data_IF_150789324584
#
_entry.id   IF_150789324584
#
_cell.length_a   1.000
_cell.length_b   1.000
_cell.length_c   1.000
_cell.angle_alpha   90.00
_cell.angle_beta   90.00
_cell.angle_gamma   90.00
#
_symmetry.space_group_name_H-M   'P 1'
#
loop_
_entity.id
_entity.type
_entity.pdbx_description
1 polymer ?
#
# COMPACT_ATOMS: atom_id res chain seq x y z
N UNK A 1 -32.29 27.02 26.86
CA UNK A 1 -32.08 25.92 26.21
C UNK A 1 -31.19 25.23 26.34
N UNK A 2 -30.81 24.71 26.46
CA UNK A 2 -29.83 23.30 26.78
C UNK A 2 -29.78 22.36 25.74
N UNK A 3 -29.00 22.98 24.83
CA UNK A 3 -28.53 21.73 23.16
C UNK A 3 -27.53 20.47 24.26
N UNK A 4 -27.20 19.84 23.94
CA UNK A 4 -26.75 18.14 23.99
C UNK A 4 -26.17 17.77 22.80
N UNK A 5 -25.05 17.76 22.41
CA UNK A 5 -24.51 17.10 20.99
C UNK A 5 -24.28 15.77 21.79
N UNK A 6 -25.52 14.71 20.47
CA UNK A 6 -25.44 13.44 20.70
C UNK A 6 -23.81 12.97 19.63
N UNK A 7 -23.22 12.47 20.51
CA UNK A 7 -21.78 11.63 19.96
C UNK A 7 -22.19 10.40 19.61
N UNK A 8 -22.38 10.68 18.05
CA UNK A 8 -22.33 9.22 17.54
C UNK A 8 -20.97 8.23 17.52
N UNK A 9 -21.14 7.26 18.17
CA UNK A 9 -20.29 6.05 18.49
C UNK A 9 -20.27 5.33 17.25
N UNK A 10 -19.50 5.46 16.68
CA UNK A 10 -19.36 4.70 15.85
C UNK A 10 -17.95 3.88 16.22
N UNK A 11 -18.95 2.51 16.98
CA UNK A 11 -19.03 0.90 17.35
C UNK A 11 -18.79 0.52 16.01
N UNK A 12 -17.40 -0.13 15.61
CA UNK A 12 -17.35 -1.73 14.72
C UNK A 12 -17.72 -2.70 15.69
N UNK A 13 -18.79 -3.78 14.79
CA UNK A 13 -19.12 -4.76 15.35
C UNK A 13 -18.02 -5.76 15.58
N UNK A 14 -18.22 -6.38 16.51
CA UNK A 14 -17.15 -7.61 16.40
C UNK A 14 -18.64 -8.55 16.06
N UNK A 15 -17.66 -9.39 15.37
CA UNK A 15 -17.64 -10.53 14.62
C UNK A 15 -18.52 -11.43 16.17
N UNK A 16 -19.57 -12.15 15.59
CA UNK A 16 -19.95 -13.61 16.82
C UNK A 16 -20.61 -14.04 16.07
N UNK A 17 -20.03 -15.66 15.84
CA UNK A 17 -20.14 -17.41 15.43
C UNK A 17 -21.54 -17.10 15.11
N UNK A 18 -21.68 -17.63 13.82
CA UNK A 18 -23.11 -18.24 13.49
C UNK A 18 -22.93 -19.87 13.70
N UNK A 19 -24.11 -20.47 14.66
CA UNK A 19 -24.02 -21.78 14.62
C UNK A 19 -25.52 -21.88 14.56
N UNK A 20 -26.15 -22.82 13.70
CA UNK A 20 -27.42 -22.76 13.53
C UNK A 20 -28.19 -24.05 12.33
N UNK A 21 -27.85 -25.11 12.23
CA UNK A 21 -28.37 -25.72 11.13
C UNK A 21 -30.10 -25.76 10.83
N UNK A 22 -30.87 -26.79 9.56
CA UNK A 22 -31.80 -27.38 9.25
C UNK A 22 -32.66 -26.35 9.58
N UNK A 23 -34.15 -27.23 8.25
CA UNK A 23 -35.43 -26.86 8.01
C UNK A 23 -35.81 -26.41 6.68
N UNK A 24 -36.28 -28.45 6.06
CA UNK A 24 -36.84 -28.24 4.87
C UNK A 24 -38.01 -27.51 4.32
N UNK A 25 -37.81 -27.73 2.66
CA UNK A 25 -38.50 -28.45 2.06
C UNK A 25 -39.74 -27.49 1.62
N UNK A 26 -40.32 -27.63 0.11
CA UNK A 26 -41.21 -27.43 -0.17
C UNK A 26 -41.08 -27.59 -2.10
N UNK A 27 -41.84 -28.04 -2.58
CA UNK A 27 -41.75 -29.03 -4.05
C UNK A 27 -42.39 -27.69 -5.28
N UNK A 28 -42.16 -28.32 -6.41
CA UNK A 28 -42.67 -28.29 -7.78
C UNK A 28 -42.41 -27.38 -8.55
N UNK A 29 -42.34 -27.23 -9.98
CA UNK A 29 -42.69 -28.68 -10.80
C UNK A 29 -41.95 -28.66 -12.02
N UNK A 30 -41.88 -29.26 -13.12
CA UNK A 30 -41.94 -29.94 -14.44
C UNK A 30 -41.58 -28.99 -15.51
N UNK A 31 -41.17 -29.51 -16.37
CA UNK A 31 -41.11 -29.99 -17.92
C UNK A 31 -39.88 -29.45 -18.48
N UNK A 32 -39.49 -30.08 -19.79
CA UNK A 32 -39.71 -31.34 -21.16
C UNK A 32 -38.58 -31.98 -21.34
N UNK A 33 -38.30 -33.02 -21.74
CA UNK A 33 -37.35 -33.55 -22.68
C UNK A 33 -37.49 -32.77 -24.37
N UNK A 34 -36.61 -32.81 -24.67
CA UNK A 34 -36.60 -33.55 -26.33
C UNK A 34 -35.08 -34.18 -26.35
N UNK A 35 -35.05 -35.17 -26.96
CA UNK A 35 -33.91 -36.13 -27.51
C UNK A 35 -34.21 -35.99 -28.93
N UNK A 36 -32.83 -36.21 -29.77
CA UNK A 36 -32.57 -36.83 -31.30
C UNK A 36 -31.48 -36.47 -31.71
N UNK A 37 -30.01 -36.66 -31.98
CA UNK A 37 -29.31 -37.29 -32.43
C UNK A 37 -29.29 -37.06 -33.81
N UNK A 38 -28.77 -37.08 -34.78
CA UNK A 38 -26.83 -37.42 -35.12
C UNK A 38 -25.99 -36.86 -36.10
N UNK A 39 -25.12 -36.70 -35.88
CA UNK A 39 -23.63 -37.36 -37.00
C UNK A 39 -24.42 -36.59 -38.82
N UNK A 40 -23.00 -35.38 -38.84
CA UNK A 40 -21.91 -36.02 -39.51
C UNK A 40 -20.84 -35.34 -39.67
N UNK A 41 -19.47 -35.84 -39.93
CA UNK A 41 -18.37 -34.96 -40.58
C UNK A 41 -18.46 -34.31 -41.42
N UNK A 42 -17.20 -33.12 -41.47
CA UNK A 42 -16.07 -32.82 -42.05
C UNK A 42 -14.75 -32.44 -42.19
N UNK A 43 -13.93 -32.75 -42.24
CA UNK A 43 -12.09 -32.72 -41.49
C UNK A 43 -12.21 -31.35 -42.81
N UNK A 44 -11.53 -30.06 -41.70
CA UNK A 44 -10.75 -29.59 -42.09
C UNK A 44 -9.25 -29.53 -41.05
N UNK A 45 -8.26 -30.44 -41.41
CA UNK A 45 -6.66 -30.00 -41.04
C UNK A 45 -6.27 -29.02 -41.32
N UNK A 46 -6.32 -27.84 -40.02
CA UNK A 46 -5.07 -27.12 -40.55
C UNK A 46 -3.88 -26.75 -39.63
N UNK A 47 -2.86 -27.74 -39.70
CA UNK A 47 -1.79 -27.95 -38.84
C UNK A 47 -0.81 -26.10 -39.29
N UNK A 48 -1.22 -25.50 -37.67
CA UNK A 48 -0.73 -24.93 -36.68
C UNK A 48 0.61 -25.08 -36.56
N UNK A 49 1.82 -25.32 -36.56
CA UNK A 49 3.06 -25.68 -36.27
C UNK A 49 3.24 -24.73 -34.58
N UNK A 50 2.78 -25.45 -33.88
CA UNK A 50 3.36 -25.40 -32.25
C UNK A 50 5.04 -25.13 -32.26
N UNK A 51 5.08 -23.87 -32.58
CA UNK A 51 6.38 -23.52 -31.89
C UNK A 51 6.44 -22.86 -30.84
N UNK A 52 7.10 -23.86 -29.88
CA UNK A 52 7.30 -22.89 -28.75
C UNK A 52 7.37 -21.70 -28.05
N UNK A 53 6.29 -21.38 -27.68
CA UNK A 53 6.19 -20.23 -26.70
C UNK A 53 6.80 -20.23 -25.47
N UNK A 54 7.86 -20.81 -24.94
CA UNK A 54 8.74 -20.10 -24.28
C UNK A 54 9.33 -18.93 -24.16
N UNK A 55 8.40 -18.54 -23.79
CA UNK A 55 8.96 -16.91 -23.42
C UNK A 55 9.82 -16.79 -22.47
N UNK A 56 11.10 -16.53 -23.20
CA UNK A 56 12.62 -16.78 -22.33
C UNK A 56 12.49 -15.93 -21.68
N UNK A 57 12.16 -15.80 -20.10
CA UNK A 57 12.04 -14.87 -19.15
C UNK A 57 13.81 -14.69 -19.36
N UNK A 58 14.73 -15.53 -19.56
CA UNK A 58 15.97 -14.91 -20.10
C UNK A 58 16.37 -13.79 -20.52
N UNK A 59 15.59 -13.67 -21.56
CA UNK A 59 15.61 -12.41 -22.49
C UNK A 59 15.16 -10.84 -21.77
N UNK A 60 13.78 -11.28 -21.33
CA UNK A 60 13.80 -10.28 -20.11
C UNK A 60 14.78 -9.70 -19.63
N UNK A 61 15.11 -10.47 -18.39
CA UNK A 61 16.09 -10.00 -17.63
C UNK A 61 17.44 -9.42 -18.19
N UNK A 62 17.81 -10.12 -19.64
CA UNK A 62 19.09 -9.61 -20.23
C UNK A 62 18.48 -8.23 -20.62
N UNK A 63 17.66 -7.91 -21.19
CA UNK A 63 16.91 -6.40 -21.66
C UNK A 63 17.15 -5.25 -20.78
N UNK A 64 16.94 -5.70 -19.12
CA UNK A 64 17.15 -4.54 -18.13
C UNK A 64 18.60 -4.46 -17.72
N UNK A 65 19.54 -5.05 -18.23
CA UNK A 65 21.23 -4.81 -17.84
C UNK A 65 21.68 -4.26 -18.90
N UNK A 66 21.18 -3.14 -19.75
CA UNK A 66 22.40 -2.85 -20.81
C UNK A 66 22.17 -1.50 -21.34
N UNK A 67 21.26 -0.20 -20.38
CA UNK A 67 21.05 0.93 -20.56
C UNK A 67 21.86 1.79 -19.51
N UNK A 68 23.11 2.56 -19.69
CA UNK A 68 23.90 2.72 -18.55
C UNK A 68 23.16 4.47 -19.12
N UNK A 69 21.95 4.77 -18.29
CA UNK A 69 21.61 6.02 -18.22
C UNK A 69 21.21 5.79 -16.61
N UNK A 70 21.22 7.24 -16.09
CA UNK A 70 20.79 7.29 -14.77
C UNK A 70 19.38 6.31 -14.64
N UNK A 71 19.46 5.90 -13.56
CA UNK A 71 18.19 4.61 -13.16
C UNK A 71 17.04 5.96 -12.58
N UNK A 72 16.47 6.38 -13.54
CA UNK A 72 15.19 7.14 -13.34
C UNK A 72 13.73 6.17 -12.05
N UNK A 73 13.49 6.98 -11.73
CA UNK A 73 12.38 6.21 -10.24
C UNK A 73 11.34 5.64 -11.57
N UNK A 74 11.04 5.24 -11.76
CA UNK A 74 9.79 4.69 -12.73
C UNK A 74 8.29 4.70 -11.85
N UNK A 75 7.86 4.99 -10.91
CA UNK A 75 6.71 5.15 -10.28
C UNK A 75 6.56 6.61 -10.01
N UNK A 76 8.18 7.17 -9.86
CA UNK A 76 7.85 8.77 -9.90
C UNK A 76 7.95 9.50 -11.11
N UNK A 77 7.55 8.54 -12.03
CA UNK A 77 7.40 9.54 -13.77
C UNK A 77 6.59 9.26 -14.13
N UNK A 78 5.63 10.32 -14.84
CA UNK A 78 4.21 10.23 -15.84
C UNK A 78 4.50 8.84 -16.27
N UNK A 79 2.58 7.87 -16.14
CA UNK A 79 2.47 6.94 -16.90
C UNK A 79 1.03 6.67 -16.66
N UNK A 80 0.75 6.02 -17.06
CA UNK A 80 -0.39 4.43 -17.16
C UNK A 80 -0.51 3.36 -15.70
N UNK A 81 -1.76 3.42 -15.08
CA UNK A 81 -2.00 2.43 -14.52
C UNK A 81 -2.97 1.49 -14.93
N UNK A 82 -2.28 0.43 -15.49
CA UNK A 82 -3.14 -0.86 -16.11
C UNK A 82 -4.04 -1.30 -14.24
N UNK A 83 -4.72 -1.79 -14.51
CA UNK A 83 -5.93 -2.73 -13.99
C UNK A 83 -7.01 -3.75 -14.25
N UNK A 84 -6.23 -4.80 -13.83
CA UNK A 84 -7.54 -6.14 -14.71
C UNK A 84 -8.68 -6.36 -13.35
N UNK A 85 -9.00 -7.55 -13.79
CA UNK A 85 -10.21 -8.47 -13.02
C UNK A 85 -9.50 -8.89 -11.42
N UNK A 86 -8.69 -9.06 -11.62
CA UNK A 86 -7.73 -10.12 -10.40
C UNK A 86 -7.38 -9.11 -9.05
N UNK A 87 -7.12 -9.66 -7.81
CA UNK A 87 -6.32 -8.39 -7.16
C UNK A 87 -5.17 -8.38 -7.50
N UNK A 88 -4.00 -9.04 -8.31
CA UNK A 88 -3.04 -9.40 -8.73
C UNK A 88 -2.87 -8.44 -10.10
N UNK A 89 -3.32 -7.80 -10.45
CA UNK A 89 -3.31 -7.44 -12.37
C UNK A 89 -3.64 -5.91 -11.98
N UNK A 90 -2.30 -5.27 -11.05
CA UNK A 90 -2.68 -4.23 -11.69
C UNK A 90 -0.91 -3.88 -12.02
N UNK A 91 -0.30 -2.87 -12.51
CA UNK A 91 0.94 -2.38 -13.37
C UNK A 91 0.78 -1.24 -13.35
N UNK A 92 2.46 -0.25 -12.83
CA UNK A 92 2.70 1.03 -12.72
C UNK A 92 3.42 1.00 -14.45
N UNK A 93 2.57 1.97 -15.62
CA UNK A 93 3.28 1.47 -16.91
C UNK A 93 4.49 3.21 -16.91
N UNK A 94 5.08 3.39 -16.94
CA UNK A 94 5.87 4.48 -17.16
C UNK A 94 5.91 5.02 -18.56
N UNK A 95 5.27 6.48 -18.85
CA UNK A 95 5.31 6.86 -20.47
C UNK A 95 7.00 6.73 -20.74
N UNK A 96 7.20 6.25 -22.55
CA UNK A 96 8.27 6.31 -22.89
C UNK A 96 8.43 7.84 -24.16
N UNK A 97 9.25 8.35 -24.34
CA UNK A 97 9.23 9.15 -25.55
C UNK A 97 8.16 8.90 -26.99
N UNK A 98 8.58 7.87 -27.31
CA UNK A 98 7.65 7.17 -27.98
C UNK A 98 6.08 7.43 -27.78
N UNK A 99 5.72 7.57 -26.69
CA UNK A 99 4.26 7.55 -26.74
C UNK A 99 3.44 8.92 -26.49
N UNK A 100 4.79 10.07 -27.25
CA UNK A 100 3.93 11.67 -27.66
C UNK A 100 4.35 11.84 -29.00
N UNK A 101 5.17 10.52 -30.10
CA UNK A 101 4.93 10.90 -31.37
C UNK A 101 3.69 11.18 -32.03
N UNK A 102 3.84 11.59 -32.96
CA UNK A 102 2.74 12.40 -33.71
C UNK A 102 2.19 11.27 -34.18
N UNK A 103 2.31 9.71 -34.50
CA UNK A 103 1.59 9.06 -35.27
C UNK A 103 0.23 8.65 -34.79
N UNK A 104 -0.59 8.80 -35.95
CA UNK A 104 -2.18 8.59 -35.80
C UNK A 104 -2.45 7.01 -35.21
N UNK A 105 -2.64 7.04 -33.66
CA UNK A 105 -2.70 5.92 -32.91
C UNK A 105 -4.45 5.42 -33.28
N UNK A 106 -4.40 3.91 -33.61
CA UNK A 106 -5.91 3.36 -33.32
C UNK A 106 -6.49 3.05 -32.41
N UNK A 107 -7.98 3.38 -32.14
CA UNK A 107 -8.54 2.83 -30.49
C UNK A 107 -8.49 1.22 -30.86
N UNK A 108 -7.95 0.40 -30.08
CA UNK A 108 -8.77 -0.87 -30.20
C UNK A 108 -9.52 -1.86 -29.10
N UNK A 109 -10.21 -2.66 -29.57
CA UNK A 109 -10.63 -3.53 -28.49
C UNK A 109 -9.78 -3.97 -27.68
N UNK A 110 -9.00 -3.87 -26.68
CA UNK A 110 -7.97 -4.87 -25.78
C UNK A 110 -7.74 -3.88 -24.60
N UNK A 111 -8.22 -4.82 -23.88
CA UNK A 111 -7.69 -4.43 -22.15
C UNK A 111 -6.45 -4.09 -22.14
N UNK A 112 -5.67 -5.35 -22.41
CA UNK A 112 -4.39 -5.74 -21.66
C UNK A 112 -3.62 -4.52 -22.42
N UNK A 113 -2.34 -4.53 -21.40
CA UNK A 113 -1.37 -2.90 -22.21
C UNK A 113 -0.65 -3.91 -23.25
N UNK A 114 -0.13 -3.31 -23.99
CA UNK A 114 0.95 -4.07 -25.21
C UNK A 114 2.18 -4.71 -24.62
N UNK A 115 2.73 -5.73 -24.64
CA UNK A 115 3.53 -6.45 -23.97
C UNK A 115 5.35 -5.63 -24.27
N UNK A 116 5.51 -4.82 -25.60
CA UNK A 116 6.27 -3.98 -25.66
C UNK A 116 6.45 -2.65 -24.35
N UNK A 117 4.93 -2.24 -24.02
CA UNK A 117 4.92 -1.52 -22.91
C UNK A 117 4.86 -1.97 -21.66
N UNK A 118 4.66 -3.15 -21.32
CA UNK A 118 5.09 -3.89 -20.29
C UNK A 118 6.67 -4.12 -19.80
N UNK A 119 7.17 -4.30 -20.70
CA UNK A 119 8.85 -4.26 -20.25
C UNK A 119 9.24 -3.23 -19.89
N UNK A 120 8.66 -2.01 -20.23
CA UNK A 120 9.16 -1.06 -19.33
C UNK A 120 8.71 -0.84 -18.19
N UNK A 121 7.83 -1.50 -17.35
CA UNK A 121 6.89 -1.47 -16.25
C UNK A 121 7.99 -1.76 -15.22
N UNK A 122 7.99 -1.54 -13.95
CA UNK A 122 8.75 -2.37 -12.62
C UNK A 122 8.40 -3.65 -12.76
N UNK A 123 9.76 -4.84 -12.66
CA UNK A 123 8.83 -6.12 -12.31
C UNK A 123 8.14 -6.43 -10.91
N UNK A 124 7.01 -7.22 -10.99
CA UNK A 124 6.85 -7.79 -9.93
C UNK A 124 6.82 -9.00 -9.20
N UNK A 125 7.83 -8.29 -8.48
CA UNK A 125 8.28 -9.03 -7.10
C UNK A 125 7.42 -9.87 -6.51
N UNK A 126 6.14 -9.74 -5.98
CA UNK A 126 5.14 -10.50 -5.81
C UNK A 126 4.94 -11.87 -6.60
N UNK A 127 4.67 -11.44 -8.51
CA UNK A 127 5.19 -12.65 -8.76
C UNK A 127 6.45 -13.82 -8.48
N UNK A 128 7.51 -13.18 -8.81
CA UNK A 128 8.95 -13.49 -8.75
C UNK A 128 8.68 -14.49 -7.38
N UNK A 129 8.34 -13.95 -6.19
CA UNK A 129 8.24 -15.10 -5.29
C UNK A 129 7.11 -16.04 -5.35
N UNK A 130 6.04 -15.42 -5.69
CA UNK A 130 4.76 -16.73 -5.95
C UNK A 130 5.67 -17.88 -6.96
N UNK A 131 6.16 -17.63 -8.32
CA UNK A 131 5.91 -18.72 -8.96
C UNK A 131 7.70 -19.28 -9.34
N UNK A 132 8.53 -18.41 -7.86
CA UNK A 132 9.95 -19.14 -8.02
C UNK A 132 9.89 -20.55 -7.37
N UNK A 133 10.38 -21.60 -8.29
CA UNK A 133 10.56 -22.64 -8.11
C UNK A 133 11.03 -23.32 -7.07
N UNK A 134 11.81 -22.54 -6.50
CA UNK A 134 13.07 -22.81 -5.12
C UNK A 134 13.26 -21.75 -4.73
N UNK A 135 12.44 -20.73 -3.86
CA UNK A 135 12.18 -20.01 -3.35
C UNK A 135 13.70 -19.17 -2.47
N UNK A 136 13.73 -20.66 -1.98
CA UNK A 136 15.73 -20.36 -1.16
C UNK A 136 16.52 -20.15 -2.24
N UNK A 137 16.66 -20.51 -2.79
CA UNK A 137 17.67 -20.04 -4.02
C UNK A 137 17.19 -19.34 -5.50
N UNK A 138 16.66 -18.43 -5.36
CA UNK A 138 15.82 -17.81 -6.18
C UNK A 138 17.13 -16.42 -6.72
N UNK A 139 17.86 -16.24 -7.45
CA UNK A 139 18.95 -15.47 -7.65
C UNK A 139 18.75 -13.92 -7.57
N UNK A 140 17.25 -13.85 -8.73
CA UNK A 140 16.65 -12.43 -8.72
C UNK A 140 15.80 -12.03 -7.64
N UNK A 141 15.96 -12.84 -6.17
CA UNK A 141 15.60 -12.25 -5.44
C UNK A 141 16.67 -12.10 -4.09
N UNK A 142 17.84 -12.09 -4.81
CA UNK A 142 19.23 -11.77 -3.40
C UNK A 142 19.03 -10.42 -2.99
N UNK A 143 18.76 -9.67 -3.56
CA UNK A 143 18.72 -8.00 -3.30
C UNK A 143 17.36 -7.83 -1.90
N UNK A 144 16.81 -8.95 -1.32
CA UNK A 144 15.98 -9.00 -0.82
C UNK A 144 15.96 -10.31 0.53
N UNK A 145 17.10 -10.72 0.44
CA UNK A 145 17.46 -11.80 1.15
C UNK A 145 18.03 -10.98 2.80
N UNK A 146 17.55 -11.84 3.91
CA UNK A 146 17.89 -11.53 4.79
C UNK A 146 17.84 -9.46 5.00
N UNK A 147 16.46 -9.23 4.85
CA UNK A 147 16.75 -7.67 4.85
C UNK A 147 14.92 -7.72 5.01
N UNK A 148 14.90 -6.48 6.23
CA UNK A 148 14.30 -5.66 6.45
C UNK A 148 13.72 -4.61 6.11
N UNK A 149 12.22 -4.17 5.14
CA UNK A 149 11.14 -3.03 5.09
C UNK A 149 10.76 -2.98 6.29
N UNK A 150 10.40 -1.48 7.06
CA UNK A 150 9.88 -0.81 7.85
C UNK A 150 9.02 0.09 7.64
N UNK A 151 7.57 -0.19 7.42
CA UNK A 151 6.49 1.40 7.43
C UNK A 151 6.32 1.28 8.74
N UNK A 152 6.09 2.81 8.69
CA UNK A 152 5.93 3.96 9.86
C UNK A 152 5.26 4.74 9.86
N UNK A 153 4.05 4.31 10.27
CA UNK A 153 2.88 4.95 9.75
C UNK A 153 1.63 4.28 10.84
N UNK A 154 0.74 4.05 9.91
CA UNK A 154 -1.06 3.84 10.75
C UNK A 154 -1.60 2.35 9.92
N UNK A 155 -3.01 2.56 10.37
CA UNK A 155 -3.66 1.04 10.25
C UNK A 155 -3.69 1.27 8.72
N UNK A 156 -3.46 2.03 7.64
CA UNK A 156 -3.20 1.66 6.34
C UNK A 156 -1.82 0.94 5.76
N UNK A 157 -0.86 1.05 6.99
CA UNK A 157 0.16 0.63 6.22
C UNK A 157 0.68 -1.14 7.14
N UNK A 158 -0.85 -0.80 8.01
CA UNK A 158 -0.39 -2.40 9.03
C UNK A 158 -1.42 -3.33 7.43
N UNK A 159 -2.86 -2.58 6.91
CA UNK A 159 -3.45 -3.25 6.16
C UNK A 159 -2.59 -3.41 4.90
N UNK A 160 -1.42 -2.83 4.60
CA UNK A 160 -0.59 -2.85 3.34
C UNK A 160 0.31 -4.36 3.62
N UNK A 161 0.75 -4.71 4.90
CA UNK A 161 1.59 -5.32 5.28
C UNK A 161 0.53 -6.88 5.39
N UNK A 162 -0.60 -6.60 6.02
CA UNK A 162 -1.90 -7.70 6.12
C UNK A 162 -1.98 -8.34 4.75
N UNK A 163 -2.27 -7.34 3.66
CA UNK A 163 -2.10 -7.78 2.29
C UNK A 163 -1.13 -8.67 1.33
N UNK A 164 0.42 -8.24 2.02
CA UNK A 164 1.55 -8.79 1.21
C UNK A 164 1.65 -10.25 2.42
N UNK A 165 1.32 -10.44 3.29
CA UNK A 165 1.92 -11.56 4.00
C UNK A 165 0.21 -12.59 3.29
N UNK A 166 -0.81 -11.98 3.07
CA UNK A 166 -1.71 -13.05 2.10
C UNK A 166 -1.89 -13.47 0.97
N UNK A 167 -1.31 -12.25 0.13
CA UNK A 167 -0.59 -13.07 -1.23
C UNK A 167 0.55 -13.94 -0.83
N UNK A 168 1.23 -13.51 0.30
CA UNK A 168 2.28 -14.88 0.02
C UNK A 168 2.55 -15.54 0.77
N UNK A 169 1.09 -16.44 1.27
CA UNK A 169 1.17 -17.20 2.64
C UNK A 169 1.18 -19.05 1.76
N UNK A 170 1.20 -18.94 0.29
CA UNK A 170 1.68 -20.37 -0.58
C UNK A 170 3.20 -20.49 -0.48
N UNK A 171 3.78 -19.18 -0.61
CA UNK A 171 5.30 -18.92 0.00
C UNK A 171 5.66 -19.04 1.59
N UNK A 172 4.99 -19.61 2.26
CA UNK A 172 5.20 -19.39 3.96
C UNK A 172 5.32 -18.28 4.89
N UNK A 173 4.23 -17.37 3.83
CA UNK A 173 4.31 -16.39 4.74
C UNK A 173 3.57 -16.06 6.02
N UNK A 174 4.85 -15.72 7.47
CA UNK A 174 4.19 -15.80 8.41
C UNK A 174 3.59 -14.31 9.19
N UNK A 175 2.33 -14.20 9.40
CA UNK A 175 2.24 -12.64 10.02
C UNK A 175 2.06 -12.51 11.20
N UNK A 176 2.69 -11.75 12.05
CA UNK A 176 3.17 -11.74 13.51
C UNK A 176 2.21 -10.48 13.69
N UNK A 177 1.53 -10.09 14.50
CA UNK A 177 1.07 -9.10 15.04
C UNK A 177 0.88 -8.65 17.03
N UNK A 178 1.11 -7.52 17.14
CA UNK A 178 1.42 -7.43 18.88
C UNK A 178 -0.39 -6.92 18.90
N UNK A 179 -1.12 -7.27 18.39
CA UNK A 179 -2.72 -6.56 18.73
C UNK A 179 -2.26 -5.03 19.01
N UNK A 180 -3.61 -5.06 18.41
CA UNK A 180 -3.71 -3.17 18.97
C UNK A 180 -3.31 -2.24 17.92
N UNK A 181 -3.06 -1.07 18.56
CA UNK A 181 -2.17 0.05 17.80
C UNK A 181 -0.79 -0.33 17.81
N UNK A 182 -0.09 -1.46 17.76
CA UNK A 182 1.48 -1.54 18.09
C UNK A 182 2.28 -1.56 16.87
N UNK A 183 2.50 -2.78 16.64
CA UNK A 183 3.49 -3.01 15.47
C UNK A 183 2.38 -4.54 14.93
N UNK A 184 2.91 -4.49 13.08
CA UNK A 184 2.33 -5.89 12.49
C UNK A 184 3.44 -6.66 11.45
N UNK A 185 4.06 -7.55 10.78
CA UNK A 185 4.80 -8.06 10.14
C UNK A 185 4.54 -8.75 9.29
N UNK A 186 5.14 -9.21 8.33
CA UNK A 186 5.10 -10.42 7.89
C UNK A 186 6.53 -11.27 7.60
N UNK A 187 6.49 -11.97 7.43
CA UNK A 187 8.03 -12.63 7.61
C UNK A 187 8.07 -13.80 6.53
N UNK A 188 8.82 -13.67 5.27
CA UNK A 188 8.97 -15.39 4.48
C UNK A 188 9.97 -15.74 5.15
N UNK A 189 10.11 -17.02 5.59
CA UNK A 189 11.54 -17.64 6.35
C UNK A 189 12.43 -18.49 4.77
N UNK A 190 11.76 -18.80 3.64
CA UNK A 190 12.87 -18.87 2.82
C UNK A 190 13.55 -17.89 2.43
N UNK A 191 13.40 -16.64 2.18
CA UNK A 191 13.97 -15.24 1.67
C UNK A 191 14.84 -14.68 3.22
N UNK A 192 14.77 -15.33 4.76
CA UNK A 192 14.59 -14.77 5.44
C UNK A 192 14.23 -13.00 5.49
N UNK A 193 13.39 -13.18 4.78
CA UNK A 193 13.00 -11.02 4.22
C UNK A 193 11.71 -11.25 5.45
N UNK A 194 11.69 -9.60 5.73
CA UNK A 194 10.59 -9.62 6.69
C UNK A 194 10.00 -7.60 6.10
N UNK A 195 8.82 -7.68 5.82
CA UNK A 195 8.11 -6.29 5.84
C UNK A 195 7.49 -5.87 6.93
N UNK A 196 7.33 -5.27 7.80
CA UNK A 196 7.05 -4.70 8.94
C UNK A 196 6.59 -3.30 8.88
N UNK A 197 5.18 -2.97 9.97
CA UNK A 197 4.77 -1.78 10.23
C UNK A 197 4.85 -1.67 11.58
N UNK A 198 5.32 -0.17 11.45
CA UNK A 198 5.04 0.49 13.33
C UNK A 198 4.31 1.48 13.19
N UNK A 199 3.23 1.60 14.24
CA UNK A 199 2.03 2.22 14.14
C UNK A 199 2.20 3.38 15.40
N UNK A 200 2.41 4.58 14.88
CA UNK A 200 1.74 5.66 15.75
C UNK A 200 0.70 6.46 15.47
N UNK A 201 0.53 7.38 16.58
CA UNK A 201 -1.11 8.19 16.34
C UNK A 201 -0.96 9.28 15.70
N UNK A 202 -0.14 9.67 14.89
CA UNK A 202 0.10 11.15 14.23
C UNK A 202 1.18 12.00 15.13
N UNK A 203 1.44 13.12 14.71
CA UNK A 203 2.68 14.03 15.10
C UNK A 203 2.03 14.84 16.18
N UNK A 204 1.27 14.22 17.05
CA UNK A 204 0.57 15.50 17.86
C UNK A 204 2.08 15.72 18.94
N UNK A 205 2.17 16.40 19.73
CA UNK A 205 3.00 16.98 20.23
C UNK A 205 3.22 16.48 21.93
N UNK A 206 4.32 16.34 22.72
CA UNK A 206 4.78 15.65 24.00
C UNK A 206 3.71 16.33 25.06
N UNK A 207 4.04 17.93 24.73
CA UNK A 207 3.27 18.64 25.66
C UNK A 207 1.38 18.87 25.55
N UNK A 208 1.01 17.97 24.53
CA UNK A 208 -0.31 18.01 24.49
C UNK A 208 -1.40 16.87 25.20
N UNK A 209 -0.64 17.20 26.23
CA UNK A 209 -1.29 15.86 27.61
C UNK A 209 -3.06 15.32 27.34
N UNK A 210 -3.27 16.61 26.99
CA UNK A 210 -5.08 16.51 26.36
C UNK A 210 -4.84 15.26 25.79
N UNK A 211 -4.14 15.02 24.65
CA UNK A 211 -4.28 14.12 23.49
C UNK A 211 -4.95 12.86 23.72
N UNK A 212 -4.25 12.27 24.49
CA UNK A 212 -4.57 11.02 25.14
C UNK A 212 -5.57 10.39 25.64
N UNK A 213 -6.16 11.77 26.18
CA UNK A 213 -8.02 11.19 26.74
C UNK A 213 -8.94 10.75 25.69
N UNK A 214 -8.26 11.23 24.09
CA UNK A 214 -9.53 11.07 22.78
C UNK A 214 -8.93 9.54 22.54
N UNK A 215 -8.20 8.68 23.26
CA UNK A 215 -7.93 7.58 22.63
C UNK A 215 -8.40 6.28 23.45
N UNK A 216 -8.98 5.33 23.19
CA UNK A 216 -8.87 4.21 23.92
C UNK A 216 -7.55 3.15 24.42
N UNK A 217 -7.01 3.24 25.53
CA UNK A 217 -6.06 2.21 25.89
C UNK A 217 -5.86 0.83 25.23
N UNK A 218 -7.19 0.27 25.47
CA UNK A 218 -7.37 -1.01 24.64
C UNK A 218 -6.99 -0.76 23.44
N UNK A 219 -7.18 -0.27 22.76
CA UNK A 219 -7.13 -0.27 20.76
C UNK A 219 -5.62 0.23 20.39
N UNK A 220 -5.14 1.44 21.70
CA UNK A 220 -4.38 2.77 21.44
C UNK A 220 -3.43 2.24 22.83
N UNK A 221 -2.85 1.34 22.39
CA UNK A 221 -1.81 1.16 23.77
C UNK A 221 -0.89 2.54 24.08
N UNK A 222 -0.54 3.31 24.95
CA UNK A 222 1.00 3.82 24.93
C UNK A 222 1.68 3.18 24.49
N UNK A 223 3.36 3.95 24.39
CA UNK A 223 3.38 5.54 24.65
C UNK A 223 2.13 5.75 23.41
N UNK A 224 1.72 7.15 23.33
CA UNK A 224 0.93 8.06 22.39
C UNK A 224 1.66 9.02 21.23
N UNK A 225 2.76 9.43 22.15
CA UNK A 225 3.75 10.34 21.19
C UNK A 225 4.41 9.53 20.25
N UNK A 226 5.19 9.76 19.09
CA UNK A 226 6.12 9.62 18.24
C UNK A 226 7.33 9.33 18.64
N UNK A 227 7.67 10.56 19.51
CA UNK A 227 8.90 10.68 20.23
C UNK A 227 9.05 9.55 20.94
N UNK A 228 8.21 9.04 22.16
CA UNK A 228 8.26 8.21 22.75
C UNK A 228 8.52 6.40 22.65
N UNK A 229 7.92 6.46 21.32
CA UNK A 229 7.25 5.30 20.73
C UNK A 229 8.81 4.64 19.84
N UNK A 230 9.54 5.50 19.57
CA UNK A 230 10.95 5.01 19.01
C UNK A 230 11.44 4.08 20.18
N UNK A 231 12.26 4.27 21.27
CA UNK A 231 12.63 3.83 22.00
C UNK A 231 11.91 2.66 22.87
N UNK A 232 10.77 2.72 23.39
CA UNK A 232 9.87 2.35 23.88
C UNK A 232 9.07 0.71 23.16
N UNK A 233 8.93 0.88 21.96
CA UNK A 233 8.09 0.33 21.08
C UNK A 233 9.04 -0.09 19.40
N UNK A 234 9.37 0.68 18.49
CA UNK A 234 9.80 0.05 17.70
C UNK A 234 11.16 0.11 17.67
N UNK A 235 12.42 0.26 18.08
CA UNK A 235 13.47 -0.15 18.66
C UNK A 235 13.43 -1.53 19.68
N UNK A 236 12.73 -2.43 20.29
CA UNK A 236 12.85 -3.50 21.00
C UNK A 236 11.91 -4.34 20.20
N UNK A 237 11.07 -3.63 18.85
CA UNK A 237 10.55 -4.83 17.75
C UNK A 237 11.67 -5.43 16.99
N UNK A 238 13.04 -4.56 16.33
CA UNK A 238 13.75 -5.10 15.68
C UNK A 238 14.32 -6.38 16.55
N UNK A 239 14.46 -6.74 17.32
CA UNK A 239 14.60 -8.28 18.35
C UNK A 239 13.74 -9.21 17.77
N UNK A 240 12.59 -8.64 17.36
CA UNK A 240 11.71 -9.72 16.20
C UNK A 240 12.11 -9.78 14.50
N UNK A 241 11.87 -8.50 14.27
CA UNK A 241 12.06 -8.31 12.80
C UNK A 241 13.38 -7.97 12.22
N UNK A 242 14.15 -7.89 12.87
CA UNK A 242 15.50 -7.07 12.54
C UNK A 242 16.06 -5.87 12.28
N UNK A 243 17.00 -5.77 11.73
CA UNK A 243 17.69 -4.09 11.67
C UNK A 243 16.77 -4.12 10.03
N UNK A 244 16.00 -2.59 10.18
CA UNK A 244 16.01 -2.01 8.63
C UNK A 244 16.93 -1.86 8.25
N UNK A 245 16.44 -2.35 6.82
CA UNK A 245 17.49 -2.15 5.52
C UNK A 245 16.81 -0.74 4.30
N UNK A 246 14.88 -0.61 4.89
CA UNK A 246 14.36 1.03 4.12
C UNK A 246 13.33 0.69 5.23
N UNK A 247 13.09 2.31 5.47
CA UNK A 247 12.10 2.99 5.91
C UNK A 247 11.34 3.63 5.11
N UNK A 248 10.00 3.59 5.19
CA UNK A 248 8.89 3.98 4.82
C UNK A 248 7.89 4.92 5.78
N UNK A 249 8.23 6.21 5.56
CA UNK A 249 7.92 6.98 6.75
C UNK A 249 6.31 7.60 6.17
N UNK A 250 4.97 7.90 6.89
CA UNK A 250 4.22 8.41 7.14
C UNK A 250 3.77 8.93 8.23
N UNK A 251 2.83 10.09 7.87
CA UNK A 251 1.78 10.31 8.66
C UNK A 251 0.89 11.68 8.16
N UNK A 252 -0.82 11.16 7.87
CA UNK A 252 -1.84 11.57 7.42
C UNK A 252 -2.96 11.52 8.09
N UNK A 253 -3.25 10.45 7.95
CA UNK A 253 -4.88 10.16 8.72
C UNK A 253 -5.03 10.41 10.53
N UNK A 254 -4.02 10.08 11.26
CA UNK A 254 -4.10 10.64 12.64
C UNK A 254 -4.13 11.86 12.35
N UNK A 255 -3.11 12.60 11.84
CA UNK A 255 -2.68 14.08 12.13
C UNK A 255 -4.05 14.49 11.64
N UNK A 256 -5.17 14.60 10.68
CA UNK A 256 -5.93 14.34 10.01
C UNK A 256 -7.47 14.79 11.26
N UNK A 257 -7.26 13.30 12.39
CA UNK A 257 -8.07 13.37 13.49
C UNK A 257 -7.57 14.21 14.74
N UNK A 258 -6.11 14.09 14.72
CA UNK A 258 -5.06 15.00 15.82
C UNK A 258 -6.11 16.53 15.57
N UNK A 259 -6.26 17.37 14.49
CA UNK A 259 -6.34 18.68 14.73
C UNK A 259 -7.87 18.86 14.39
N UNK A 260 -8.73 17.90 14.22
CA UNK A 260 -9.95 17.89 14.80
C UNK A 260 -10.02 18.40 16.06
N UNK A 261 -9.40 17.22 17.08
CA UNK A 261 -9.39 16.73 18.28
C UNK A 261 -8.65 18.67 18.61
N UNK A 262 -7.98 18.53 18.88
CA UNK A 262 -7.40 20.29 18.72
C UNK A 262 -8.24 21.26 18.51
N UNK A 263 -8.98 21.50 17.64
CA UNK A 263 -10.14 22.25 17.56
C UNK A 263 -11.15 21.89 18.56
N UNK A 264 -11.54 21.07 18.98
CA UNK A 264 -12.74 20.54 20.19
C UNK A 264 -12.12 21.01 21.41
N UNK A 265 -10.55 20.65 22.01
CA UNK A 265 -10.20 20.94 23.04
C UNK A 265 -10.24 22.36 23.42
N UNK A 266 -9.64 23.44 21.93
CA UNK A 266 -9.39 24.77 22.26
C UNK A 266 -10.76 25.25 22.46
N UNK A 267 -12.28 24.98 22.16
CA UNK A 267 -13.18 25.34 21.51
C UNK A 267 -13.09 26.34 20.19
N UNK A 268 -12.24 26.16 19.63
CA UNK A 268 -12.67 26.47 18.47
C UNK A 268 -13.79 26.44 17.43
N UNK A 269 -14.22 27.12 16.39
CA UNK A 269 -15.53 27.43 16.00
C UNK A 269 -15.46 25.78 14.96
N UNK A 270 -16.79 25.42 14.62
CA UNK A 270 -17.38 24.16 14.53
C UNK A 270 -17.53 23.65 13.68
N UNK A 271 -16.79 24.80 12.66
CA UNK A 271 -15.94 23.94 11.23
C UNK A 271 -14.81 23.85 10.94
N UNK A 272 -13.82 23.77 12.26
CA UNK A 272 -12.81 23.29 12.48
C UNK A 272 -12.79 21.76 13.35
N UNK A 273 -13.85 21.50 13.87
CA UNK A 273 -14.20 20.44 14.36
C UNK A 273 -14.59 19.24 13.59
N UNK A 274 -14.90 18.80 12.12
CA UNK A 274 -15.03 18.19 11.59
C UNK A 274 -13.77 17.41 11.10
N UNK A 275 -13.60 16.16 10.82
CA UNK A 275 -12.59 15.36 10.45
C UNK A 275 -12.54 15.43 8.00
N UNK A 276 -14.37 15.98 7.51
CA UNK A 276 -13.98 15.86 6.19
C UNK A 276 -13.92 17.36 6.45
N UNK A 277 -13.15 18.18 5.84
CA UNK A 277 -12.92 19.66 5.36
C UNK A 277 -11.72 19.71 4.68
N UNK A 278 -11.08 20.95 4.13
CA UNK A 278 -9.87 21.61 3.27
C UNK A 278 -9.43 21.78 5.04
N UNK A 279 -7.37 21.48 4.78
CA UNK A 279 -6.85 22.04 5.87
C UNK A 279 -6.44 23.40 5.93
N UNK A 280 -6.62 24.27 6.66
CA UNK A 280 -6.30 25.51 6.95
C UNK A 280 -4.48 25.81 6.54
N UNK A 281 -4.14 27.08 6.30
CA UNK A 281 -2.74 27.22 5.94
C UNK A 281 -1.75 27.16 7.29
N UNK A 282 -2.38 27.40 8.70
CA UNK A 282 -1.37 26.75 9.95
C UNK A 282 -1.71 25.50 10.45
N UNK A 283 -2.71 24.54 10.05
CA UNK A 283 -2.69 23.08 10.50
C UNK A 283 -1.39 22.38 9.31
N UNK A 284 -1.68 22.73 7.79
CA UNK A 284 -0.44 22.43 7.50
C UNK A 284 0.86 23.10 7.40
N UNK A 285 1.01 24.29 8.28
CA UNK A 285 2.33 25.11 8.78
C UNK A 285 2.97 23.87 9.76
N UNK A 286 1.96 23.80 10.78
CA UNK A 286 2.28 22.30 11.79
C UNK A 286 2.77 21.20 11.29
N UNK A 287 1.89 20.55 10.70
CA UNK A 287 2.53 19.20 9.78
C UNK A 287 3.86 19.49 9.26
N UNK A 288 3.95 20.57 8.31
CA UNK A 288 4.98 20.44 7.41
C UNK A 288 6.53 20.70 8.96
N UNK A 289 6.04 21.43 10.29
CA UNK A 289 7.10 21.59 11.45
C UNK A 289 7.44 19.80 11.64
N UNK A 290 6.13 19.32 12.37
CA UNK A 290 6.05 17.74 13.05
C UNK A 290 6.80 16.62 11.87
N UNK A 291 6.42 16.91 10.57
CA UNK A 291 6.84 16.14 9.48
C UNK A 291 8.62 16.34 9.68
N UNK A 292 9.00 17.93 9.35
CA UNK A 292 10.73 17.82 9.38
C UNK A 292 11.11 17.18 11.19
N UNK A 293 10.80 17.19 12.02
CA UNK A 293 10.96 16.15 13.37
C UNK A 293 11.30 15.05 13.33
N UNK A 294 9.70 14.50 12.77
CA UNK A 294 9.97 12.89 12.48
C UNK A 294 11.20 12.58 11.61
N UNK A 295 11.19 12.93 10.39
CA UNK A 295 12.48 12.46 9.88
C UNK A 295 13.91 12.78 10.00
N UNK A 296 14.37 14.18 11.26
CA UNK A 296 14.88 14.32 12.16
C UNK A 296 15.52 12.94 12.83
N UNK A 297 14.06 12.66 13.98
CA UNK A 297 14.38 11.77 15.02
C UNK A 297 14.43 10.10 14.00
N UNK A 298 14.09 9.80 12.96
CA UNK A 298 14.32 8.63 11.92
C UNK A 298 15.77 8.23 11.82
N UNK A 299 16.43 9.83 11.27
CA UNK A 299 18.13 9.70 10.84
C UNK A 299 18.81 9.60 12.04
N UNK A 300 18.27 10.59 13.07
CA UNK A 300 19.17 10.07 13.91
C UNK A 300 19.19 8.93 14.85
N UNK A 301 18.32 7.74 14.91
CA UNK A 301 17.76 7.03 15.37
C UNK A 301 18.45 5.75 14.63
N UNK A 302 18.31 5.72 13.40
CA UNK A 302 18.80 4.84 11.98
C UNK A 302 19.52 5.46 11.35
N UNK A 303 20.58 5.61 11.41
CA UNK A 303 22.03 6.30 10.86
C UNK A 303 22.35 5.53 9.90
N UNK A 304 22.47 5.91 8.61
CA UNK A 304 22.56 5.16 7.42
C UNK A 304 21.78 4.67 6.29
N UNK A 305 20.28 4.26 7.45
CA UNK A 305 18.93 3.71 6.72
C UNK A 305 18.44 4.55 5.78
N UNK A 306 17.99 4.23 4.46
CA UNK A 306 17.25 5.14 3.72
C UNK A 306 16.02 4.95 4.08
N UNK A 307 15.53 6.56 3.87
CA UNK A 307 13.90 6.66 3.91
C UNK A 307 13.20 7.05 2.91
N UNK A 308 11.96 6.82 3.05
CA UNK A 308 11.05 7.23 1.98
C UNK A 308 9.96 7.68 2.60
N UNK A 309 9.10 8.91 2.33
CA UNK A 309 7.58 9.01 2.66
C UNK A 309 6.77 8.67 1.87
N UNK A 310 5.77 7.91 2.34
CA UNK A 310 4.62 7.64 1.95
C UNK A 310 3.67 8.71 2.17
N UNK A 311 2.73 8.69 0.81
CA UNK A 311 1.99 10.17 0.43
C UNK A 311 0.39 9.40 0.89
N UNK A 312 -0.35 9.96 1.68
CA UNK A 312 -1.93 9.86 1.76
C UNK A 312 -2.48 9.38 0.15
N UNK A 313 -3.50 7.92 0.44
CA UNK A 313 -4.09 7.62 -1.03
C UNK A 313 -5.56 8.54 -0.43
N UNK A 314 -6.37 8.71 -1.46
CA UNK A 314 -7.65 9.08 -1.55
C UNK A 314 -8.55 8.17 -0.60
N UNK A 315 -9.56 8.66 -0.28
CA UNK A 315 -10.64 8.35 0.38
C UNK A 315 -11.77 7.43 -0.70
N UNK A 316 -12.95 6.62 -0.12
CA UNK A 316 -13.83 5.88 -1.14
C UNK A 316 -14.85 6.87 -1.59
N UNK A 317 -14.83 8.05 -0.93
CA UNK A 317 -16.17 9.26 -0.59
C UNK A 317 -14.54 10.93 -1.13
N UNK A 318 -15.81 11.74 -1.60
CA UNK A 318 -15.29 12.87 -1.45
C UNK A 318 -15.99 13.52 -0.43
N UNK A 319 -17.01 12.90 0.52
CA UNK A 319 -17.83 13.52 1.39
C UNK A 319 -17.07 14.92 2.13
N UNK A 320 -17.71 16.05 2.08
CA UNK A 320 -17.62 17.07 2.41
C UNK A 320 -16.10 17.77 2.56
N UNK A 321 -15.62 17.22 0.94
CA UNK A 321 -14.03 17.58 0.54
C UNK A 321 -13.17 16.50 1.49
N UNK A 322 -13.08 15.78 1.67
CA UNK A 322 -12.47 14.86 2.64
C UNK A 322 -11.01 14.13 1.99
N UNK A 323 -10.92 14.17 0.43
CA UNK A 323 -10.26 13.92 -0.46
C UNK A 323 -8.91 15.54 -0.38
N UNK A 324 -9.59 16.67 -0.57
CA UNK A 324 -9.06 17.99 -0.42
C UNK A 324 -8.14 18.24 0.58
N UNK A 325 -8.41 17.84 1.90
CA UNK A 325 -7.65 17.30 3.09
C UNK A 325 -6.31 17.08 2.56
N UNK A 326 -6.52 15.60 1.99
CA UNK A 326 -5.73 14.60 2.03
C UNK A 326 -4.74 15.04 0.93
N UNK A 327 -4.99 16.12 -0.32
CA UNK A 327 -4.64 16.43 -1.36
C UNK A 327 -3.55 17.35 -0.85
N UNK A 328 -3.91 18.19 0.09
CA UNK A 328 -3.35 19.66 0.47
C UNK A 328 -2.15 19.02 1.55
N UNK A 329 -2.62 17.91 2.44
CA UNK A 329 -1.47 17.10 2.91
C UNK A 329 -0.64 16.54 2.14
N UNK A 330 -1.16 16.26 1.19
CA UNK A 330 0.26 15.50 0.41
C UNK A 330 1.20 16.45 -0.55
N UNK A 331 0.83 17.56 -1.10
CA UNK A 331 1.44 18.34 -1.37
C UNK A 331 2.64 19.38 -0.57
N UNK A 332 1.71 19.68 0.59
CA UNK A 332 2.91 19.78 1.75
C UNK A 332 3.97 18.95 2.36
N UNK A 333 3.75 17.87 2.24
CA UNK A 333 4.60 17.11 2.71
C UNK A 333 5.53 16.77 1.48
N UNK A 334 5.07 17.01 0.17
CA UNK A 334 5.81 16.79 -1.09
C UNK A 334 7.01 17.80 -1.25
N UNK A 335 6.35 18.86 -0.60
CA UNK A 335 7.51 20.01 -0.63
C UNK A 335 8.56 20.22 0.88
N UNK A 336 7.93 19.47 2.10
CA UNK A 336 8.97 19.04 2.58
C UNK A 336 10.18 18.25 2.87
N UNK A 337 10.03 17.26 2.50
CA UNK A 337 10.07 15.94 1.77
C UNK A 337 11.33 16.42 0.76
N UNK A 338 11.00 16.79 -0.16
CA UNK A 338 11.98 17.95 -1.13
C UNK A 338 13.04 18.54 -0.64
N UNK A 339 12.95 19.31 0.55
CA UNK A 339 13.87 20.16 1.29
C UNK A 339 14.09 19.08 1.85
N UNK A 340 14.01 18.30 2.49
CA UNK A 340 15.15 17.03 3.38
C UNK A 340 15.60 16.33 3.33
N UNK A 341 15.43 16.28 1.57
CA UNK A 341 16.19 15.01 0.67
C UNK A 341 15.53 13.91 0.96
N UNK A 342 14.48 13.61 1.57
CA UNK A 342 13.46 12.65 1.45
C UNK A 342 12.91 12.29 0.02
N UNK A 343 13.42 10.82 -0.52
CA UNK A 343 11.89 10.81 -1.93
C UNK A 343 10.97 9.94 -1.58
N UNK A 344 9.89 10.68 -2.13
CA UNK A 344 8.38 10.39 -1.75
C UNK A 344 8.42 8.89 -2.62
N UNK A 345 7.24 7.70 -1.77
CA UNK A 345 7.16 6.47 -1.98
C UNK A 345 5.47 7.16 -2.12
N UNK A 346 5.27 6.64 -3.86
CA UNK A 346 3.97 7.47 -4.11
C UNK A 346 3.00 6.65 -4.75
N UNK A 347 2.96 5.55 -4.08
CA UNK A 347 1.65 4.79 -3.74
C UNK A 347 0.39 5.10 -3.96
N UNK A 348 -0.02 5.65 -2.55
CA UNK A 348 -1.28 6.58 -2.68
C UNK A 348 -1.74 7.40 -3.81
N UNK A 349 -0.86 8.03 -4.38
CA UNK A 349 -1.31 8.97 -5.54
C UNK A 349 -1.50 8.10 -6.80
N UNK A 350 -1.08 6.77 -6.47
CA UNK A 350 -1.35 5.89 -7.58
C UNK A 350 -3.24 5.16 -7.46
N UNK A 351 -3.32 5.38 -6.45
CA UNK A 351 -4.81 4.64 -6.40
C UNK A 351 -5.72 5.97 -6.07
N UNK A 352 -5.55 6.60 -7.25
CA UNK A 352 -6.66 7.98 -8.10
C UNK A 352 -7.55 6.71 -8.23
N UNK A 353 -8.67 7.12 -8.13
CA UNK A 353 -9.96 6.35 -9.24
C UNK A 353 -9.86 4.44 -7.82
N UNK A 354 -9.79 4.63 -7.01
CA UNK A 354 -9.60 2.56 -6.35
C UNK A 354 -11.05 3.04 -6.18
N UNK A 355 -11.29 2.01 -5.75
CA UNK A 355 -13.09 1.43 -4.99
C UNK A 355 -13.08 0.55 -4.59
N UNK A 356 -11.72 -0.84 -4.39
CA UNK A 356 -11.84 -1.73 -3.12
C UNK A 356 -11.64 -0.94 -1.65
N UNK A 357 -12.40 -0.92 -1.17
CA UNK A 357 -12.18 -0.40 0.19
C UNK A 357 -12.93 -1.22 1.35
N UNK A 358 -12.25 -1.82 2.05
CA UNK A 358 -13.27 -2.26 3.40
C UNK A 358 -14.08 -1.57 4.16
N UNK A 359 -13.62 -0.12 4.29
CA UNK A 359 -14.44 1.22 4.71
C UNK A 359 -14.02 2.85 3.79
N UNK A 360 -14.49 3.80 4.27
CA UNK A 360 -14.40 4.92 4.06
C UNK A 360 -13.04 5.08 3.35
N UNK A 361 -12.16 4.67 3.95
CA UNK A 361 -10.58 5.03 4.34
C UNK A 361 -9.79 3.79 3.88
N UNK A 362 -9.88 2.33 4.45
CA UNK A 362 -8.67 1.32 4.47
C UNK A 362 -8.93 0.68 3.03
N UNK A 363 -8.10 0.67 2.77
CA UNK A 363 -8.07 -0.46 1.29
C UNK A 363 -8.38 -1.92 1.75
N UNK A 364 -9.12 -2.91 0.68
CA UNK A 364 -8.81 -4.43 1.46
C UNK A 364 -8.14 -4.95 1.44
N UNK A 365 -7.54 -5.99 2.55
CA UNK A 365 -6.54 -6.79 1.94
C UNK A 365 -7.21 -8.38 1.55
N UNK A 366 -7.07 -9.27 0.64
CA UNK A 366 -6.54 -9.44 -0.08
C UNK A 366 -6.58 -7.81 -1.76
N UNK A 367 -5.95 -7.44 -2.04
CA UNK A 367 -6.79 -6.17 -2.92
C UNK A 367 -5.74 -5.95 -3.84
N UNK A 368 -5.54 -4.90 -5.10
CA UNK A 368 -4.61 -4.58 -5.75
C UNK A 368 -4.01 -3.42 -5.21
N UNK A 369 -4.63 -2.74 -4.58
CA UNK A 369 -3.56 -1.64 -3.30
C UNK A 369 -2.73 -2.48 -2.92
N UNK A 370 -3.16 -3.60 -2.12
CA UNK A 370 -1.82 -4.21 -1.00
C UNK A 370 -0.82 -4.79 -2.18
N UNK A 371 -1.04 -5.44 -3.62
CA UNK A 371 -0.59 -6.24 -4.39
C UNK A 371 0.83 -4.98 -4.68
N UNK A 372 0.16 -3.79 -5.37
CA UNK A 372 0.57 -3.01 -5.92
C UNK A 372 1.94 -2.43 -4.40
N UNK A 373 1.66 -1.85 -3.44
CA UNK A 373 2.21 -1.37 -2.39
C UNK A 373 3.45 -2.65 -2.25
N UNK A 374 3.01 -3.73 -2.26
CA UNK A 374 4.34 -4.76 -2.21
C UNK A 374 5.49 -4.57 -3.17
N UNK A 375 5.08 -4.40 -4.54
CA UNK A 375 5.68 -4.24 -5.46
C UNK A 375 6.95 -3.54 -5.32
N UNK A 376 5.93 -2.27 -5.04
CA UNK A 376 6.93 -0.82 -4.89
C UNK A 376 7.69 -0.95 -3.87
N UNK A 377 7.50 -1.49 -2.68
CA UNK A 377 8.41 -1.44 -1.51
C UNK A 377 9.62 -2.06 -1.73
N UNK A 378 9.19 -3.57 -2.72
CA UNK A 378 10.26 -4.56 -2.84
C UNK A 378 11.01 -3.76 -4.06
N UNK A 379 11.00 -2.89 -5.23
CA UNK A 379 11.14 -1.99 -5.94
C UNK A 379 12.24 -1.08 -5.08
N UNK A 380 11.85 -0.14 -4.26
CA UNK A 380 12.83 1.05 -4.02
C UNK A 380 13.29 -0.38 -2.62
N UNK A 381 13.35 -1.25 -1.75
CA UNK A 381 14.16 -2.09 -1.49
C UNK A 381 15.74 -2.29 -2.08
N UNK A 382 15.23 -3.14 -3.41
CA UNK A 382 16.19 -3.23 -4.79
C UNK A 382 17.34 -2.12 -4.54
N UNK A 383 16.39 -0.95 -4.85
CA UNK A 383 17.21 0.52 -4.90
C UNK A 383 17.95 0.64 -3.66
N UNK A 384 17.46 0.76 -3.02
CA UNK A 384 18.16 1.14 -1.71
C UNK A 384 19.26 0.30 -1.14
N UNK A 385 19.44 -1.15 -1.71
CA UNK A 385 20.70 -2.15 -1.37
C UNK A 385 21.41 -2.13 -2.58
N UNK A 386 21.31 -1.82 -3.90
CA UNK A 386 22.02 -1.52 -5.01
C UNK A 386 22.59 0.18 -5.01
N UNK A 387 21.63 0.81 -4.72
CA UNK A 387 22.24 2.04 -5.04
C UNK A 387 20.99 2.70 -5.44
N UNK A 388 20.91 3.85 -4.89
CA UNK A 388 19.22 4.54 -5.66
C UNK A 388 19.57 5.31 -6.96
N UNK A 389 20.96 5.32 -7.68
CA UNK A 389 21.21 5.11 -9.12
C UNK A 389 21.59 4.49 -9.93
N UNK A 390 21.33 3.14 -9.55
CA UNK A 390 22.09 1.88 -9.64
C UNK A 390 20.34 1.04 -10.25
N UNK A 391 20.29 0.98 -11.59
CA UNK A 391 19.22 0.23 -12.07
C UNK A 391 20.07 -1.07 -12.96
#
# INVERSE_FOLDING_TARGET
>A
MQYQPVLDEFSAPSASSYTGSSGLAVAKARRRCFIWLALVSLAATLSVPFGQLSGDASALVKAWRTQGGYCQDAYNRPGYIYRGEGPTDIRWIPYDESDFDLNPVTLENVLEPPLEKLVNAPPSFNTWIRDAPDLENAPELDFMRGRTVVMVGDSHDRRNIEGFCAHHVAAGGVVNSKGGHVATSCHLPALNFTMASWFHYGLAEPSEDWYMSNLSPVDNPPPYFLEDRIDSVFVPDMLDIGQPDLIILNSIYWDLRYVVYKASHEGWAWQLKRVTRPMTWRELEWHRRRLRIMVELFRERFPGVPLMFRLGHPRANNEHNGNVAIYQMNESARAMMARLGVPIFPWGSLLEGETDYSDVMHVKPVSQPTYLFSDMALYYLRRAVNGWNKC
#
